data_IF_737770236819
#
_entry.id   IF_737770236819
#
_cell.length_a   1.000
_cell.length_b   1.000
_cell.length_c   1.000
_cell.angle_alpha   90.00
_cell.angle_beta   90.00
_cell.angle_gamma   90.00
#
_symmetry.space_group_name_H-M   'P 1'
#
loop_
_entity.id
_entity.type
_entity.pdbx_description
1 polymer ?
#
# COMPACT_ATOMS: atom_id res chain seq x y z
N UNK A 1 34.06 1.56 -44.71
CA UNK A 1 33.79 0.22 -45.17
C UNK A 1 32.60 -0.17 -44.69
N UNK A 2 31.28 0.24 -45.10
CA UNK A 2 29.84 -0.09 -45.75
C UNK A 2 29.96 -1.70 -45.03
N UNK A 3 28.68 -1.84 -44.60
CA UNK A 3 27.13 -2.92 -44.69
C UNK A 3 26.23 -2.62 -43.61
N UNK A 4 25.21 -1.69 -44.22
CA UNK A 4 23.73 -2.29 -44.95
C UNK A 4 23.33 -3.25 -44.68
N UNK A 5 21.89 -3.06 -44.15
CA UNK A 5 21.00 -4.34 -45.24
C UNK A 5 20.50 -5.04 -43.72
N UNK A 6 19.25 -5.18 -43.66
CA UNK A 6 17.80 -5.21 -44.32
C UNK A 6 16.71 -5.66 -43.18
N UNK A 7 15.52 -4.33 -43.44
CA UNK A 7 14.52 -4.37 -42.79
C UNK A 7 13.30 -5.68 -43.66
N UNK A 8 12.83 -6.31 -43.45
CA UNK A 8 11.49 -7.18 -43.73
C UNK A 8 11.01 -7.40 -43.29
N UNK A 9 9.71 -6.43 -43.52
CA UNK A 9 7.96 -6.70 -43.21
C UNK A 9 7.21 -7.59 -43.79
N UNK A 10 6.71 -8.36 -42.55
CA UNK A 10 6.03 -9.55 -43.58
C UNK A 10 4.55 -9.20 -43.01
N UNK A 11 3.71 -7.95 -43.70
CA UNK A 11 1.77 -8.22 -43.87
C UNK A 11 1.72 -9.04 -44.46
N UNK A 12 0.35 -10.04 -43.95
CA UNK A 12 -0.30 -10.67 -44.60
C UNK A 12 -1.67 -11.00 -44.02
N UNK A 13 -2.58 -10.39 -45.02
CA UNK A 13 -4.19 -10.70 -44.63
C UNK A 13 -4.51 -12.20 -45.18
N UNK A 14 -5.23 -12.31 -44.62
CA UNK A 14 -6.53 -13.47 -44.60
C UNK A 14 -7.62 -12.94 -44.45
N UNK A 15 -8.94 -12.87 -45.22
CA UNK A 15 -10.30 -12.39 -45.59
C UNK A 15 -10.60 -13.55 -45.67
N UNK A 16 -11.99 -13.65 -45.62
CA UNK A 16 -13.39 -14.58 -45.97
C UNK A 16 -13.39 -16.60 -45.83
N UNK A 17 -14.24 -16.73 -45.55
CA UNK A 17 -15.50 -17.58 -46.13
C UNK A 17 -16.90 -16.96 -45.86
N UNK A 18 -17.07 -16.66 -46.28
CA UNK A 18 -18.85 -16.95 -46.45
C UNK A 18 -19.40 -18.20 -47.27
N UNK A 19 -20.72 -18.43 -46.74
CA UNK A 19 -21.51 -19.72 -47.91
C UNK A 19 -22.49 -20.51 -47.30
N UNK A 20 -23.43 -20.49 -47.06
CA UNK A 20 -24.65 -20.57 -47.33
C UNK A 20 -25.25 -21.93 -47.12
N UNK A 21 -26.69 -21.72 -46.64
CA UNK A 21 -27.18 -23.08 -46.44
C UNK A 21 -29.11 -22.43 -46.15
N UNK A 22 -30.22 -21.97 -47.20
CA UNK A 22 -31.10 -22.18 -47.17
C UNK A 22 -32.25 -23.25 -47.13
N UNK A 23 -33.29 -22.73 -46.50
CA UNK A 23 -34.90 -23.58 -46.76
C UNK A 23 -35.38 -24.06 -45.17
N UNK A 24 -36.22 -23.09 -45.35
CA UNK A 24 -38.07 -23.37 -45.88
C UNK A 24 -38.66 -23.72 -44.68
N UNK A 25 -40.01 -22.76 -44.43
CA UNK A 25 -41.46 -22.71 -43.76
C UNK A 25 -41.91 -23.83 -44.63
N UNK A 26 -43.52 -24.19 -44.12
CA UNK A 26 -44.57 -23.34 -43.68
C UNK A 26 -45.45 -24.27 -42.89
N UNK A 27 -45.99 -22.88 -42.03
CA UNK A 27 -47.85 -22.71 -42.03
C UNK A 27 -48.21 -23.62 -41.43
N UNK A 28 -49.37 -23.36 -40.76
CA UNK A 28 -50.87 -24.13 -40.48
C UNK A 28 -51.22 -23.63 -39.37
N UNK A 29 -52.05 -22.64 -38.89
CA UNK A 29 -53.55 -22.18 -38.83
C UNK A 29 -54.13 -23.41 -37.61
N UNK A 30 -54.98 -23.48 -36.96
CA UNK A 30 -55.97 -22.79 -36.66
C UNK A 30 -56.50 -22.46 -35.11
N UNK A 31 -56.84 -21.50 -34.02
CA UNK A 31 -58.12 -20.76 -34.25
C UNK A 31 -58.93 -22.05 -32.75
N UNK A 32 -59.08 -20.81 -31.78
CA UNK A 32 -60.37 -20.72 -31.00
C UNK A 32 -61.01 -21.53 -29.77
N UNK A 33 -60.90 -21.16 -28.49
CA UNK A 33 -62.00 -20.57 -28.16
C UNK A 33 -61.59 -20.22 -26.51
N UNK A 34 -62.72 -19.46 -26.52
CA UNK A 34 -63.03 -18.49 -24.88
C UNK A 34 -63.70 -19.16 -24.34
N UNK A 35 -63.77 -19.32 -22.97
CA UNK A 35 -64.66 -18.97 -21.73
C UNK A 35 -64.03 -19.24 -20.50
N UNK A 36 -64.59 -17.94 -19.70
CA UNK A 36 -64.81 -17.56 -18.22
C UNK A 36 -65.21 -17.91 -17.66
N UNK A 37 -64.16 -17.85 -16.17
CA UNK A 37 -64.97 -18.06 -14.85
C UNK A 37 -64.51 -17.44 -13.78
N UNK A 38 -64.75 -16.71 -13.10
CA UNK A 38 -64.44 -15.87 -11.84
C UNK A 38 -63.49 -16.49 -11.07
N UNK A 39 -62.68 -15.42 -10.07
CA UNK A 39 -62.47 -14.88 -8.58
C UNK A 39 -62.36 -16.40 -7.53
N UNK A 40 -61.13 -16.43 -7.30
CA UNK A 40 -60.73 -16.68 -5.64
C UNK A 40 -59.58 -15.54 -5.01
N UNK A 41 -60.16 -14.91 -4.34
CA UNK A 41 -58.77 -14.21 -3.67
C UNK A 41 -58.02 -14.93 -2.67
N UNK A 42 -56.67 -15.24 -2.88
CA UNK A 42 -55.62 -16.20 -1.56
C UNK A 42 -54.46 -15.45 -1.84
N UNK A 43 -54.30 -14.62 -0.83
CA UNK A 43 -53.12 -14.23 -0.60
C UNK A 43 -52.70 -14.98 -0.56
N UNK A 44 -51.28 -15.14 -1.48
CA UNK A 44 -49.95 -16.02 -1.61
C UNK A 44 -48.78 -14.61 -0.99
N UNK A 45 -48.27 -14.83 0.21
CA UNK A 45 -46.99 -14.23 0.35
C UNK A 45 -45.87 -14.37 -0.41
N UNK A 46 -45.27 -13.25 -0.96
CA UNK A 46 -44.26 -13.32 -2.03
C UNK A 46 -43.03 -14.08 -0.99
N UNK A 47 -43.13 -15.01 -1.59
CA UNK A 47 -41.27 -15.90 -1.70
C UNK A 47 -40.34 -14.47 -2.05
N UNK A 48 -39.82 -14.21 -1.76
CA UNK A 48 -38.73 -13.36 -2.08
C UNK A 48 -37.65 -14.59 -2.55
N UNK A 49 -37.49 -14.25 -3.55
CA UNK A 49 -36.91 -15.45 -4.88
C UNK A 49 -35.11 -14.77 -4.17
N UNK A 50 -34.47 -16.25 -4.13
CA UNK A 50 -33.40 -16.19 -4.06
C UNK A 50 -32.70 -14.89 -4.70
N UNK A 51 -31.75 -14.05 -4.25
CA UNK A 51 -30.85 -13.45 -5.17
C UNK A 51 -30.04 -14.37 -6.42
N UNK A 52 -29.57 -14.07 -7.56
CA UNK A 52 -29.14 -15.14 -8.72
C UNK A 52 -27.14 -14.96 -7.90
N UNK A 53 -26.61 -16.08 -8.25
CA UNK A 53 -25.32 -16.20 -7.83
C UNK A 53 -24.22 -15.17 -8.54
N UNK A 54 -24.92 -14.47 -9.28
CA UNK A 54 -24.04 -13.29 -9.98
C UNK A 54 -23.80 -12.38 -9.46
N UNK A 55 -24.74 -11.89 -8.40
CA UNK A 55 -25.20 -11.04 -7.44
C UNK A 55 -24.51 -10.93 -5.87
N UNK A 56 -23.23 -11.81 -5.86
CA UNK A 56 -22.63 -12.37 -4.39
C UNK A 56 -21.28 -12.05 -5.31
N UNK A 57 -20.57 -11.83 -6.22
CA UNK A 57 -19.48 -11.87 -6.31
C UNK A 57 -19.00 -10.41 -6.49
N UNK A 58 -17.83 -9.78 -5.93
CA UNK A 58 -17.07 -8.21 -6.19
C UNK A 58 -15.66 -8.53 -6.45
N UNK A 59 -15.40 -7.48 -7.49
CA UNK A 59 -13.74 -7.42 -7.70
C UNK A 59 -12.82 -6.39 -6.92
N UNK A 60 -11.90 -6.87 -7.06
CA UNK A 60 -11.17 -6.39 -6.09
C UNK A 60 -9.51 -5.62 -6.27
N UNK A 61 -9.42 -4.66 -6.12
CA UNK A 61 -7.79 -4.50 -6.79
C UNK A 61 -6.78 -4.19 -5.95
N UNK A 62 -6.08 -4.91 -5.71
CA UNK A 62 -5.02 -4.72 -4.55
C UNK A 62 -3.84 -4.92 -5.43
N UNK A 63 -2.27 -5.04 -4.65
CA UNK A 63 -0.95 -5.63 -5.62
C UNK A 63 0.26 -6.32 -4.51
N UNK A 64 0.13 -6.38 -2.97
CA UNK A 64 0.96 -7.79 -2.92
C UNK A 64 0.79 -8.57 -2.09
N UNK A 65 0.79 -9.84 -2.98
CA UNK A 65 0.41 -11.13 -2.62
C UNK A 65 0.06 -11.62 -1.69
N UNK A 66 1.72 -10.58 -0.50
CA UNK A 66 1.72 -11.73 0.89
C UNK A 66 1.11 -10.70 1.49
N UNK A 67 0.31 -9.87 1.79
CA UNK A 67 0.26 -8.68 2.55
C UNK A 67 -1.58 -8.30 2.21
N UNK A 68 -1.67 -7.48 1.22
CA UNK A 68 -3.22 -7.61 0.81
C UNK A 68 -4.09 -8.20 0.44
N UNK A 69 -3.64 -8.73 -0.47
CA UNK A 69 -4.07 -9.58 -1.33
C UNK A 69 -4.26 -11.03 -0.24
N UNK A 70 -3.38 -11.47 0.32
CA UNK A 70 -3.65 -12.76 1.36
C UNK A 70 -5.01 -11.64 2.56
N UNK A 71 -4.84 -10.62 2.89
CA UNK A 71 -5.98 -9.90 3.92
C UNK A 71 -7.19 -9.80 3.16
N UNK A 72 -7.39 -9.30 2.13
CA UNK A 72 -8.47 -9.89 1.09
C UNK A 72 -9.26 -11.48 1.20
N UNK A 73 -8.09 -12.19 0.72
CA UNK A 73 -8.47 -13.84 0.51
C UNK A 73 -8.96 -14.09 1.84
N UNK A 74 -8.58 -13.97 3.10
CA UNK A 74 -9.12 -14.11 4.76
C UNK A 74 -10.31 -13.79 4.99
N UNK A 75 -10.27 -12.35 4.56
CA UNK A 75 -11.62 -11.67 4.75
C UNK A 75 -12.94 -12.33 3.73
N UNK A 76 -12.80 -12.64 2.59
CA UNK A 76 -13.55 -13.55 1.89
C UNK A 76 -13.99 -15.17 2.80
N UNK A 77 -12.94 -15.56 3.17
CA UNK A 77 -13.20 -16.64 3.59
C UNK A 77 -13.82 -16.51 5.28
N UNK A 78 -14.13 -15.36 6.12
CA UNK A 78 -14.14 -15.34 6.86
C UNK A 78 -15.76 -14.96 6.95
N UNK A 79 -15.91 -14.02 5.52
CA UNK A 79 -17.57 -14.04 5.47
C UNK A 79 -17.94 -14.89 4.78
N UNK A 80 -17.81 -15.63 4.15
CA UNK A 80 -18.65 -16.76 3.77
C UNK A 80 -18.59 -17.93 4.78
N UNK A 81 -18.33 -18.25 6.05
CA UNK A 81 -18.93 -18.00 7.16
C UNK A 81 -20.25 -18.21 7.17
N UNK A 82 -21.29 -16.95 6.84
CA UNK A 82 -22.34 -16.85 7.47
C UNK A 82 -23.09 -16.76 5.31
N UNK A 83 -21.93 -16.22 4.63
CA UNK A 83 -22.18 -16.17 2.90
C UNK A 83 -21.82 -17.25 2.03
N UNK A 84 -21.96 -18.08 2.09
CA UNK A 84 -21.43 -19.41 1.36
C UNK A 84 -21.59 -19.19 0.15
N UNK A 85 -22.20 -18.59 -0.12
CA UNK A 85 -22.07 -18.48 -2.53
C UNK A 85 -21.15 -16.85 -2.85
N UNK A 86 -20.41 -16.20 -1.34
CA UNK A 86 -19.95 -14.68 -2.21
C UNK A 86 -18.97 -15.28 -2.88
N UNK A 87 -18.23 -14.13 -3.41
CA UNK A 87 -16.97 -14.70 -3.63
C UNK A 87 -16.25 -12.89 -4.28
N UNK A 88 -14.85 -13.43 -3.94
CA UNK A 88 -14.11 -11.85 -4.82
C UNK A 88 -13.09 -12.19 -5.97
N UNK A 89 -13.27 -11.53 -6.80
CA UNK A 89 -12.38 -11.78 -8.35
C UNK A 89 -11.55 -10.58 -7.48
N UNK A 90 -10.24 -10.83 -6.89
CA UNK A 90 -9.27 -10.62 -6.52
C UNK A 90 -8.22 -10.34 -7.63
N UNK A 91 -7.96 -9.09 -8.59
CA UNK A 91 -7.41 -9.02 -9.41
C UNK A 91 -5.81 -8.08 -8.64
N UNK A 92 -4.61 -8.93 -8.65
CA UNK A 92 -3.03 -8.29 -8.65
C UNK A 92 -2.99 -7.65 -9.34
N UNK A 93 -2.46 -6.29 -9.21
CA UNK A 93 -1.96 -4.91 -9.96
C UNK A 93 -0.78 -4.43 -9.47
N UNK A 94 0.21 -3.91 -9.88
CA UNK A 94 0.81 -2.77 -9.46
C UNK A 94 0.38 -1.77 -9.16
N UNK A 95 0.61 -1.02 -7.92
CA UNK A 95 -0.10 0.71 -7.65
C UNK A 95 -0.20 1.15 -8.49
N UNK A 96 0.57 1.75 -9.19
CA UNK A 96 0.99 2.68 -10.29
C UNK A 96 0.03 2.46 -11.17
N UNK A 97 -0.20 1.61 -11.45
CA UNK A 97 -1.77 0.95 -12.57
C UNK A 97 -3.17 1.36 -11.65
N UNK A 98 -2.96 1.13 -10.99
CA UNK A 98 -4.27 0.88 -10.04
C UNK A 98 -4.59 2.76 -10.31
N UNK A 99 -3.31 3.64 -9.73
CA UNK A 99 -3.65 5.13 -9.66
C UNK A 99 -3.99 5.48 -11.35
N UNK A 100 -3.01 4.97 -12.29
CA UNK A 100 -3.24 5.30 -13.45
C UNK A 100 -4.18 5.00 -14.22
N UNK A 101 -5.08 4.03 -13.59
CA UNK A 101 -6.19 3.31 -13.92
C UNK A 101 -7.79 4.19 -13.82
N UNK A 102 -7.72 4.66 -12.28
CA UNK A 102 -8.33 5.79 -11.84
C UNK A 102 -8.78 7.28 -12.16
N UNK A 103 -7.42 7.54 -12.43
CA UNK A 103 -7.23 8.86 -12.90
C UNK A 103 -8.11 9.29 -14.64
N UNK A 104 -7.41 7.78 -15.42
CA UNK A 104 -7.68 8.08 -16.57
C UNK A 104 -9.49 7.64 -16.96
N UNK A 105 -10.03 6.81 -16.01
CA UNK A 105 -11.23 6.80 -15.84
C UNK A 105 -12.06 8.08 -15.20
N UNK A 106 -11.67 8.64 -14.28
CA UNK A 106 -12.19 10.27 -14.05
C UNK A 106 -12.11 11.13 -15.13
N UNK A 107 -10.58 10.88 -15.61
CA UNK A 107 -10.44 12.13 -16.99
C UNK A 107 -11.40 12.15 -18.29
N UNK A 108 -11.86 10.18 -18.61
CA UNK A 108 -12.55 10.07 -19.14
C UNK A 108 -14.40 10.20 -18.96
N UNK A 109 -14.90 10.30 -17.91
CA UNK A 109 -15.93 10.42 -17.41
C UNK A 109 -16.41 9.05 -17.02
N UNK A 110 -15.94 7.92 -17.31
CA UNK A 110 -16.29 6.16 -17.54
C UNK A 110 -15.60 5.65 -16.80
N UNK A 111 -16.58 5.71 -15.68
CA UNK A 111 -15.72 4.43 -14.69
C UNK A 111 -16.38 3.30 -14.78
N UNK A 112 -16.60 2.66 -15.82
CA UNK A 112 -17.16 1.41 -16.18
C UNK A 112 -15.90 0.28 -16.12
N UNK A 113 -14.55 0.66 -16.20
CA UNK A 113 -13.59 -0.32 -16.28
C UNK A 113 -13.10 -0.46 -14.55
N UNK A 114 -13.34 0.62 -13.80
CA UNK A 114 -13.15 0.23 -12.08
C UNK A 114 -13.46 -0.97 -11.22
N UNK A 115 -13.32 -1.50 -10.43
CA UNK A 115 -13.66 -2.68 -9.94
C UNK A 115 -14.61 -2.17 -8.91
N UNK A 116 -14.89 -3.22 -8.12
CA UNK A 116 -16.27 -2.68 -6.90
C UNK A 116 -15.15 -1.97 -5.43
N UNK A 117 -14.28 -2.34 -4.93
CA UNK A 117 -13.55 -2.50 -4.31
C UNK A 117 -11.87 -1.97 -4.83
N UNK A 118 -10.96 -0.89 -4.43
CA UNK A 118 -9.79 -1.01 -4.17
C UNK A 118 -9.07 -0.61 -3.04
N UNK A 119 -7.65 -1.29 -2.92
CA UNK A 119 -6.97 -0.90 -1.96
C UNK A 119 -6.51 0.79 -3.01
N UNK A 120 -5.99 1.87 -1.87
CA UNK A 120 -5.62 2.84 -1.43
C UNK A 120 -4.41 3.19 -0.90
N UNK A 121 -3.64 3.71 -1.55
CA UNK A 121 -2.25 4.48 -0.01
C UNK A 121 -3.37 5.85 0.20
N UNK A 122 -2.91 5.93 1.67
CA UNK A 122 -3.65 7.13 2.30
C UNK A 122 -3.22 8.21 1.92
N UNK A 123 -1.81 8.50 1.48
CA UNK A 123 -1.54 9.84 0.83
C UNK A 123 -2.37 10.22 -0.27
N UNK A 124 -3.31 9.23 -0.94
CA UNK A 124 -3.63 9.69 -2.55
C UNK A 124 -4.86 9.84 -2.22
N UNK A 125 -5.38 9.63 -0.83
CA UNK A 125 -6.94 10.13 -0.77
C UNK A 125 -7.46 11.12 -1.20
N UNK A 126 -6.82 12.31 -0.40
CA UNK A 126 -7.16 13.47 -0.43
C UNK A 126 -6.59 14.12 -1.95
N UNK A 127 -5.74 13.89 -2.88
CA UNK A 127 -6.03 13.87 -4.21
C UNK A 127 -6.59 13.46 -4.99
N UNK A 128 -6.73 12.41 -4.96
CA UNK A 128 -8.01 11.81 -5.90
C UNK A 128 -9.17 12.07 -5.44
N UNK A 129 -9.99 12.26 -4.27
CA UNK A 129 -11.31 12.98 -3.94
C UNK A 129 -11.44 14.47 -4.19
N UNK A 130 -10.22 15.11 -3.98
CA UNK A 130 -10.53 16.94 -4.51
C UNK A 130 -10.53 16.86 -6.28
N UNK A 131 -9.40 16.25 -6.87
CA UNK A 131 -9.48 16.34 -8.11
C UNK A 131 -10.10 15.43 -8.46
N UNK A 132 -11.08 14.51 -8.54
CA UNK A 132 -11.49 13.72 -9.50
C UNK A 132 -12.94 13.20 -8.28
N UNK A 133 -13.77 14.14 -7.76
CA UNK A 133 -14.53 13.65 -7.92
C UNK A 133 -16.00 12.87 -8.19
N UNK A 134 -15.96 11.64 -7.43
CA UNK A 134 -16.97 10.89 -8.57
C UNK A 134 -16.28 9.49 -8.31
N UNK A 135 -15.15 9.04 -8.14
CA UNK A 135 -14.33 8.21 -8.49
C UNK A 135 -14.55 6.85 -7.41
N UNK A 136 -14.99 7.79 -6.17
CA UNK A 136 -15.26 6.49 -4.76
C UNK A 136 -16.59 6.93 -4.23
N UNK A 137 -17.16 5.86 -3.45
CA UNK A 137 -18.77 6.08 -2.87
C UNK A 137 -18.25 6.56 -1.62
N UNK A 138 -19.05 7.28 -1.19
CA UNK A 138 -19.09 8.11 0.11
C UNK A 138 -19.26 6.76 1.44
N UNK A 139 -18.76 6.61 2.38
CA UNK A 139 -19.09 5.42 3.19
C UNK A 139 -19.62 5.90 4.72
N UNK A 140 -20.32 6.99 4.56
CA UNK A 140 -20.76 7.34 5.84
C UNK A 140 -22.08 6.73 6.43
N UNK A 141 -22.62 5.76 5.90
CA UNK A 141 -24.03 5.33 5.36
C UNK A 141 -23.59 4.08 5.49
N UNK A 142 -22.51 3.40 5.17
CA UNK A 142 -21.97 1.78 5.29
C UNK A 142 -21.99 0.91 6.49
N UNK A 143 -22.60 1.78 7.64
CA UNK A 143 -22.73 0.99 8.70
C UNK A 143 -21.33 0.75 9.93
N UNK A 144 -20.84 0.88 8.60
CA UNK A 144 -19.10 1.09 9.94
C UNK A 144 -19.20 2.06 10.99
N UNK A 145 -18.78 1.88 12.37
CA UNK A 145 -18.41 2.61 12.96
C UNK A 145 -16.69 3.27 13.44
N UNK A 146 -16.56 4.53 12.27
CA UNK A 146 -15.30 4.76 11.76
C UNK A 146 -14.65 5.17 13.69
N UNK A 147 -15.21 6.37 14.91
CA UNK A 147 -15.19 6.21 15.84
C UNK A 147 -14.21 5.04 16.60
N UNK A 148 -13.87 3.66 16.23
CA UNK A 148 -13.68 2.38 16.30
C UNK A 148 -12.15 2.66 15.60
N UNK A 149 -11.10 3.59 14.94
CA UNK A 149 -10.16 3.41 14.19
C UNK A 149 -9.39 5.10 14.26
N UNK A 150 -8.47 4.51 14.26
CA UNK A 150 -7.43 5.80 14.67
C UNK A 150 -7.38 6.67 13.93
N UNK A 151 -7.47 7.84 14.88
CA UNK A 151 -7.90 9.32 13.92
C UNK A 151 -6.85 9.33 13.38
N UNK A 152 -5.59 9.23 12.99
CA UNK A 152 -4.56 9.72 12.29
C UNK A 152 -4.87 8.83 10.63
N UNK A 153 -4.73 7.65 11.14
CA UNK A 153 -5.00 7.24 9.26
C UNK A 153 -6.63 7.40 9.09
N UNK A 154 -7.75 7.57 10.21
CA UNK A 154 -9.10 7.79 9.36
C UNK A 154 -9.08 9.32 8.63
N UNK A 155 -8.10 10.87 9.18
CA UNK A 155 -8.00 11.41 8.62
C UNK A 155 -7.57 11.78 7.04
N UNK A 156 -6.78 10.42 6.98
CA UNK A 156 -6.26 10.41 5.62
C UNK A 156 -6.78 10.31 4.65
N UNK A 157 -8.16 9.09 4.76
CA UNK A 157 -9.21 9.01 3.89
C UNK A 157 -10.74 9.59 3.82
N UNK A 158 -10.34 10.80 5.04
CA UNK A 158 -11.58 11.55 4.97
C UNK A 158 -11.48 13.06 4.47
N UNK A 159 -12.31 13.21 3.17
CA UNK A 159 -12.19 14.74 2.22
C UNK A 159 -12.87 15.60 2.95
N UNK A 160 -13.66 16.51 3.52
CA UNK A 160 -14.42 17.80 3.52
C UNK A 160 -15.50 16.82 4.56
N UNK A 161 -15.33 16.19 5.52
CA UNK A 161 -15.73 15.73 6.16
C UNK A 161 -16.25 14.21 6.17
N UNK A 162 -16.32 13.85 4.81
CA UNK A 162 -16.85 12.67 4.38
C UNK A 162 -15.80 11.17 4.25
N UNK A 163 -16.11 10.17 4.75
CA UNK A 163 -15.42 9.00 4.89
C UNK A 163 -15.37 8.30 3.42
N UNK A 164 -14.09 8.24 2.82
CA UNK A 164 -13.49 7.71 1.60
C UNK A 164 -12.71 6.15 1.32
N UNK A 165 -12.82 6.09 3.00
CA UNK A 165 -11.29 4.91 2.93
C UNK A 165 -11.86 4.45 4.39
N UNK A 166 -11.96 2.77 4.66
CA UNK A 166 -11.64 2.12 5.43
C UNK A 166 -10.66 2.03 5.87
N UNK A 167 -9.62 2.33 6.84
CA UNK A 167 -8.37 2.33 7.57
C UNK A 167 -7.94 0.68 7.40
N UNK A 168 -6.97 0.12 6.85
CA UNK A 168 -6.33 -1.10 6.92
C UNK A 168 -5.67 -1.59 7.78
N UNK A 169 -4.51 -0.79 7.93
CA UNK A 169 -2.96 -1.20 8.37
C UNK A 169 -2.29 -0.26 8.68
N UNK A 170 -1.34 0.10 9.81
CA UNK A 170 -0.41 1.20 9.84
C UNK A 170 1.03 0.90 9.56
N UNK A 171 1.40 1.71 8.95
CA UNK A 171 2.76 1.82 8.19
C UNK A 171 3.53 1.95 9.32
N UNK A 172 3.87 1.79 10.34
CA UNK A 172 5.11 2.23 11.13
C UNK A 172 6.38 1.57 10.82
N UNK A 173 7.51 2.80 10.78
CA UNK A 173 8.68 2.37 10.02
C UNK A 173 9.45 1.54 11.18
N UNK A 174 9.82 0.61 10.70
CA UNK A 174 10.84 -0.50 11.60
C UNK A 174 12.24 -0.25 11.37
N UNK A 175 13.29 -0.68 11.65
CA UNK A 175 14.91 -1.57 11.15
C UNK A 175 14.81 -2.94 11.84
N UNK A 176 14.16 -3.54 10.44
CA UNK A 176 14.51 -4.88 10.88
C UNK A 176 16.21 -5.52 10.42
N UNK A 177 16.90 -5.97 11.37
CA UNK A 177 18.61 -6.57 11.29
C UNK A 177 18.50 -7.83 11.22
N UNK A 178 19.70 -8.45 10.53
CA UNK A 178 20.33 -9.66 11.22
C UNK A 178 20.89 -9.78 12.16
N UNK A 179 20.40 -10.24 13.13
CA UNK A 179 20.52 -10.54 14.52
C UNK A 179 21.80 -11.71 14.46
N UNK A 180 21.86 -12.32 13.86
CA UNK A 180 23.36 -13.36 13.51
C UNK A 180 24.24 -12.60 13.18
N UNK A 181 24.44 -11.56 12.39
CA UNK A 181 25.25 -11.00 11.28
C UNK A 181 26.08 -9.96 12.33
N UNK A 182 24.96 -9.42 13.21
CA UNK A 182 25.25 -8.28 14.31
C UNK A 182 25.80 -9.37 15.69
N UNK A 183 25.46 -10.22 15.47
CA UNK A 183 26.50 -11.24 16.35
C UNK A 183 27.86 -11.33 15.93
N UNK A 184 28.14 -11.73 14.89
CA UNK A 184 29.28 -12.06 13.96
C UNK A 184 30.19 -11.35 13.99
N UNK A 185 29.80 -9.50 14.39
CA UNK A 185 30.46 -8.31 14.84
C UNK A 185 31.17 -7.67 15.98
N UNK A 186 30.82 -8.87 16.96
CA UNK A 186 30.59 -8.68 18.11
C UNK A 186 29.91 -7.48 19.06
N UNK A 187 28.46 -7.28 18.03
CA UNK A 187 27.54 -6.39 18.53
C UNK A 187 26.36 -7.22 18.88
N UNK A 188 25.51 -6.64 19.82
CA UNK A 188 23.88 -6.79 19.95
C UNK A 188 23.36 -6.08 19.12
N UNK A 189 21.72 -6.35 19.07
CA UNK A 189 20.74 -5.94 18.64
C UNK A 189 20.47 -4.49 19.47
N UNK A 190 20.72 -4.38 20.31
CA UNK A 190 20.36 -3.34 21.59
C UNK A 190 21.19 -2.43 21.35
N UNK A 191 22.19 -2.37 20.85
CA UNK A 191 23.73 -1.22 20.17
C UNK A 191 22.93 -0.14 19.23
N UNK A 192 22.21 -0.83 18.31
CA UNK A 192 21.12 -0.09 17.28
C UNK A 192 19.94 0.54 17.59
N UNK A 193 19.78 0.30 18.93
CA UNK A 193 18.12 0.89 19.39
C UNK A 193 18.53 2.23 20.02
N UNK A 194 17.37 3.55 19.47
CA UNK A 194 17.60 4.68 19.68
C UNK A 194 18.95 5.46 19.43
N UNK A 195 19.48 5.47 18.44
CA UNK A 195 20.84 5.54 17.62
C UNK A 195 20.31 6.91 16.89
N UNK A 196 21.35 8.01 16.45
CA UNK A 196 21.41 8.73 15.17
C UNK A 196 22.29 7.79 14.08
N UNK A 197 22.08 9.01 13.01
CA UNK A 197 22.59 8.46 11.72
C UNK A 197 24.08 7.59 11.93
N UNK A 198 24.65 8.82 12.46
CA UNK A 198 26.20 8.97 12.75
C UNK A 198 26.95 7.88 13.46
N UNK A 199 25.74 7.55 14.63
CA UNK A 199 26.08 6.03 15.54
C UNK A 199 25.67 4.98 14.79
N UNK A 200 24.73 4.57 13.95
CA UNK A 200 24.38 3.77 13.25
C UNK A 200 25.43 3.67 12.08
N UNK A 201 25.67 4.38 11.16
CA UNK A 201 27.01 4.11 10.16
C UNK A 201 28.46 3.37 10.88
N UNK A 202 28.74 3.97 11.83
CA UNK A 202 29.90 3.51 13.06
C UNK A 202 29.29 1.53 13.23
N UNK A 203 28.15 1.56 13.59
CA UNK A 203 27.77 0.00 14.08
C UNK A 203 28.02 -0.85 12.58
N UNK A 204 27.56 -0.23 11.84
CA UNK A 204 27.17 -0.53 10.38
C UNK A 204 28.49 -1.08 9.65
N UNK A 205 29.42 -0.49 9.76
CA UNK A 205 30.69 -0.25 9.42
C UNK A 205 31.99 -1.84 9.99
N UNK A 206 31.62 -2.00 11.36
CA UNK A 206 31.52 -3.21 12.09
C UNK A 206 31.04 -4.35 11.50
N UNK A 207 29.68 -4.20 11.37
CA UNK A 207 29.02 -5.43 10.18
C UNK A 207 29.31 -5.77 9.34
N UNK A 208 29.48 -4.55 8.14
CA UNK A 208 29.59 -4.69 6.75
C UNK A 208 31.30 -5.56 6.92
N UNK A 209 32.26 -5.30 7.99
CA UNK A 209 33.72 -5.75 8.20
C UNK A 209 33.75 -7.33 8.89
N UNK A 210 32.40 -7.81 8.83
CA UNK A 210 32.41 -8.42 9.92
C UNK A 210 31.96 -9.69 8.65
N UNK A 211 30.75 -9.24 7.62
CA UNK A 211 29.63 -10.07 6.99
C UNK A 211 30.22 -10.29 5.38
N UNK A 212 30.67 -8.55 4.92
CA UNK A 212 30.96 -8.73 3.47
C UNK A 212 29.26 -8.19 2.71
N UNK A 213 28.74 -7.55 3.54
CA UNK A 213 27.19 -7.12 2.88
C UNK A 213 27.11 -6.04 3.60
N UNK A 214 26.59 -5.17 2.66
CA UNK A 214 25.72 -3.76 3.21
C UNK A 214 25.10 -4.40 4.16
N UNK A 215 25.21 -2.98 5.18
CA UNK A 215 24.25 -3.01 6.45
C UNK A 215 22.90 -2.97 6.13
N UNK A 216 22.00 -2.22 5.49
CA UNK A 216 21.09 -2.08 4.45
C UNK A 216 20.80 -2.00 3.31
N UNK A 217 19.20 -2.45 2.94
CA UNK A 217 18.68 -2.37 1.59
C UNK A 217 17.48 -1.57 1.49
N UNK A 218 17.26 -0.74 0.39
CA UNK A 218 15.95 0.15 -0.04
C UNK A 218 15.77 0.01 -1.20
N UNK A 219 14.41 0.17 -1.39
CA UNK A 219 13.80 0.18 -3.54
C UNK A 219 13.48 1.72 -3.64
N UNK A 220 15.15 2.72 -3.43
CA UNK A 220 14.58 3.78 -3.82
C UNK A 220 14.66 4.87 -2.75
N UNK A 221 15.75 5.94 -2.93
CA UNK A 221 16.24 6.63 -2.21
C UNK A 221 14.61 7.84 -1.51
N UNK A 222 13.68 7.71 -2.21
CA UNK A 222 12.66 9.45 -1.30
C UNK A 222 12.23 8.71 -0.39
N UNK A 223 11.43 7.04 -0.76
CA UNK A 223 11.00 6.92 0.81
C UNK A 223 11.90 6.70 1.94
N UNK A 224 13.44 6.30 2.25
CA UNK A 224 13.86 6.66 3.21
C UNK A 224 14.08 8.25 3.90
N UNK A 225 14.58 8.98 2.78
CA UNK A 225 14.90 10.42 2.63
C UNK A 225 13.11 11.07 3.59
N UNK A 226 11.92 10.61 2.84
CA UNK A 226 10.71 10.88 3.70
C UNK A 226 10.40 10.30 5.05
N UNK A 227 10.87 9.11 5.29
CA UNK A 227 10.81 9.09 6.77
C UNK A 227 11.81 9.32 7.47
N UNK A 228 13.06 9.43 6.73
CA UNK A 228 14.19 10.71 8.08
C UNK A 228 13.39 11.78 8.02
N UNK A 229 12.81 12.60 6.93
CA UNK A 229 12.23 14.20 7.48
C UNK A 229 10.92 14.11 7.85
N UNK A 230 9.83 13.21 8.03
CA UNK A 230 9.10 12.91 9.00
C UNK A 230 9.24 12.81 10.29
N UNK A 231 9.88 11.76 10.59
CA UNK A 231 11.09 11.21 11.91
C UNK A 231 11.35 12.62 12.68
N UNK A 232 11.71 14.04 12.21
CA UNK A 232 11.86 14.93 12.50
C UNK A 232 11.00 15.48 12.83
N UNK A 233 9.58 15.32 12.18
CA UNK A 233 8.29 16.20 12.47
C UNK A 233 8.30 17.01 11.23
N UNK A 234 8.92 17.18 10.46
CA UNK A 234 9.30 18.55 9.30
C UNK A 234 8.45 18.23 7.66
N UNK A 235 7.34 18.87 7.84
CA UNK A 235 6.85 18.65 6.49
C UNK A 235 7.05 19.09 5.78
N UNK A 236 6.96 18.68 4.28
CA UNK A 236 7.24 18.91 3.13
C UNK A 236 5.83 19.95 2.47
N UNK A 237 5.12 20.58 3.39
CA UNK A 237 3.77 21.53 3.09
C UNK A 237 4.15 22.23 4.33
N UNK A 238 3.53 23.38 4.59
CA UNK A 238 3.34 24.51 5.61
C UNK A 238 2.18 25.76 4.91
N UNK A 239 1.30 25.97 5.78
CA UNK A 239 0.26 26.72 5.26
C UNK A 239 -0.20 26.15 3.98
N UNK A 240 -0.48 25.33 3.75
CA UNK A 240 -0.83 24.59 2.20
C UNK A 240 0.03 24.74 1.30
N UNK A 241 1.00 24.83 1.24
CA UNK A 241 2.56 25.58 -0.03
C UNK A 241 3.40 24.67 0.66
N UNK A 242 4.07 23.99 -0.78
CA UNK A 242 5.69 23.68 -0.83
C UNK A 242 6.35 24.36 -0.37
N UNK A 243 6.63 23.77 0.25
CA UNK A 243 8.18 23.94 0.94
C UNK A 243 9.51 22.97 1.65
N UNK A 244 10.02 23.14 0.31
CA UNK A 244 11.71 22.86 0.75
C UNK A 244 12.76 23.42 0.55
N UNK A 245 12.65 24.16 -0.30
CA UNK A 245 13.95 24.89 -0.05
C UNK A 245 14.36 25.27 1.09
N UNK A 246 13.98 25.85 2.25
CA UNK A 246 13.94 26.34 3.45
C UNK A 246 13.93 24.77 4.39
N UNK A 247 13.85 23.82 4.31
CA UNK A 247 13.88 23.05 4.98
C UNK A 247 14.74 22.15 4.80
N UNK A 248 15.89 22.57 6.28
CA UNK A 248 16.37 21.97 7.22
C UNK A 248 16.94 20.21 7.36
N UNK A 249 15.63 19.87 7.62
CA UNK A 249 16.01 18.46 7.92
C UNK A 249 16.16 17.54 6.89
N UNK A 250 15.00 18.07 5.46
CA UNK A 250 14.74 17.40 3.82
C UNK A 250 16.50 17.68 3.87
N UNK A 251 17.09 18.57 3.78
CA UNK A 251 18.20 18.86 3.22
C UNK A 251 19.35 18.02 4.27
N UNK A 252 19.34 17.78 5.16
CA UNK A 252 19.90 16.79 6.12
C UNK A 252 19.71 15.57 6.00
N UNK A 253 18.37 15.52 5.27
CA UNK A 253 17.89 13.47 4.66
C UNK A 253 18.98 13.46 3.58
N UNK A 254 18.83 14.08 2.84
CA UNK A 254 19.19 13.73 1.22
C UNK A 254 21.00 13.63 1.48
N UNK A 255 21.62 14.60 2.70
CA UNK A 255 22.82 14.61 2.82
C UNK A 255 23.19 13.13 3.19
N UNK A 256 22.58 12.97 4.42
CA UNK A 256 22.74 11.77 5.34
C UNK A 256 22.29 9.96 4.06
N UNK A 257 21.82 10.05 3.38
CA UNK A 257 21.04 9.25 2.54
C UNK A 257 22.06 8.94 1.36
N UNK A 258 22.73 10.29 1.27
CA UNK A 258 24.08 10.47 0.28
C UNK A 258 25.31 9.58 0.60
N UNK A 259 25.26 9.89 2.50
CA UNK A 259 26.35 9.09 3.02
C UNK A 259 25.96 7.85 2.91
N UNK A 260 25.06 7.00 3.14
CA UNK A 260 24.90 5.82 3.22
C UNK A 260 25.09 4.77 2.06
N UNK A 261 24.66 5.74 0.92
CA UNK A 261 25.33 5.19 -0.23
C UNK A 261 26.31 5.10 -1.17
N UNK A 262 27.24 6.21 -0.64
CA UNK A 262 28.74 6.19 -0.66
C UNK A 262 30.00 5.35 0.22
N UNK A 263 29.32 5.05 1.41
CA UNK A 263 30.26 4.21 2.22
C UNK A 263 29.58 3.09 2.09
N UNK A 264 28.92 2.70 0.72
CA UNK A 264 28.07 1.61 0.69
C UNK A 264 27.22 0.53 2.03
N UNK A 265 27.26 1.35 2.76
CA UNK A 265 26.20 1.12 3.91
C UNK A 265 24.93 0.56 3.44
N UNK A 266 24.34 1.37 2.52
CA UNK A 266 23.37 0.79 1.87
C UNK A 266 23.09 0.45 0.38
N UNK A 267 22.36 -0.89 -0.03
CA UNK A 267 22.40 -1.19 -1.58
C UNK A 267 20.90 -0.61 -1.95
N UNK A 268 20.87 0.24 -2.95
CA UNK A 268 19.41 0.70 -3.40
C UNK A 268 18.97 -0.19 -4.68
N UNK A 269 18.13 -0.37 -4.86
CA UNK A 269 17.35 -1.39 -5.76
C UNK A 269 16.20 -0.91 -6.13
N UNK A 270 16.43 -0.85 -7.50
CA UNK A 270 14.96 -0.19 -8.45
C UNK A 270 14.07 -1.12 -9.00
N UNK A 271 14.54 -2.43 -8.62
CA UNK A 271 13.35 -3.06 -9.03
C UNK A 271 13.36 -3.91 -7.23
N UNK A 272 11.63 -4.18 -7.06
CA UNK A 272 11.34 -4.59 -6.38
C UNK A 272 11.63 -6.07 -5.86
N UNK A 273 11.95 -7.29 -7.18
CA UNK A 273 12.04 -8.46 -7.02
C UNK A 273 13.42 -8.58 -6.16
N UNK A 274 14.60 -8.11 -7.00
CA UNK A 274 15.98 -7.68 -6.56
C UNK A 274 15.91 -6.71 -5.09
N UNK A 275 15.24 -6.14 -5.15
CA UNK A 275 14.98 -5.72 -3.38
C UNK A 275 14.54 -6.57 -2.13
N UNK A 276 13.40 -7.05 -2.79
CA UNK A 276 13.04 -8.46 -1.51
C UNK A 276 14.08 -9.73 -1.71
N UNK A 277 14.55 -10.16 -2.87
CA UNK A 277 15.70 -10.93 -2.61
C UNK A 277 16.79 -10.31 -1.88
N UNK A 278 16.94 -9.49 -1.71
CA UNK A 278 18.03 -8.98 -1.16
C UNK A 278 18.27 -9.53 1.00
N UNK A 279 17.14 -9.42 0.96
CA UNK A 279 16.83 -9.28 2.26
C UNK A 279 16.74 -11.43 2.46
N UNK A 280 16.48 -11.70 1.64
CA UNK A 280 15.35 -13.50 1.53
C UNK A 280 16.84 -14.22 1.16
N UNK A 281 18.33 -13.34 0.48
CA UNK A 281 19.49 -14.65 0.43
C UNK A 281 20.24 -13.86 1.43
N UNK A 282 20.21 -12.79 2.13
CA UNK A 282 20.91 -12.39 3.12
C UNK A 282 22.03 -11.76 2.85
N UNK A 283 21.92 -11.23 1.38
CA UNK A 283 23.04 -10.19 0.35
C UNK A 283 23.04 -8.58 1.09
N UNK A 284 22.06 -8.17 2.23
CA UNK A 284 21.56 -7.91 2.95
C UNK A 284 21.79 -7.87 4.49
N UNK A 285 22.36 -7.06 5.54
CA UNK A 285 21.97 -7.36 6.68
C UNK A 285 21.01 -6.71 7.28
N UNK A 286 20.40 -6.15 6.93
CA UNK A 286 18.74 -5.34 7.31
C UNK A 286 18.14 -4.40 6.03
N UNK A 287 17.07 -3.36 6.85
CA UNK A 287 16.39 -2.77 5.79
C UNK A 287 15.43 -1.73 7.36
N UNK A 288 15.26 -0.12 6.90
CA UNK A 288 14.40 0.11 7.38
C UNK A 288 12.45 0.20 6.12
N UNK A 289 12.30 -0.04 6.55
CA UNK A 289 10.53 0.26 5.89
C UNK A 289 9.19 0.04 6.61
N UNK A 290 8.04 0.02 6.33
CA UNK A 290 6.89 0.36 7.17
C UNK A 290 6.91 -1.39 7.01
N UNK A 291 6.27 -1.41 8.60
CA UNK A 291 6.36 -2.82 9.25
C UNK A 291 5.59 -4.04 8.70
N UNK A 292 5.42 -3.51 7.62
CA UNK A 292 4.49 -4.66 6.33
C UNK A 292 5.04 -5.06 5.58
N UNK A 293 6.72 -4.95 5.20
CA UNK A 293 7.72 -5.76 5.15
C UNK A 293 8.37 -6.66 5.84
N UNK A 294 7.71 -7.00 6.64
CA UNK A 294 7.40 -8.46 7.60
C UNK A 294 7.29 -9.66 6.95
N UNK A 295 6.21 -9.57 6.10
CA UNK A 295 5.88 -10.38 5.32
C UNK A 295 6.78 -11.01 4.49
N UNK A 296 7.48 -9.98 4.14
CA UNK A 296 8.23 -10.34 2.76
C UNK A 296 9.48 -11.07 2.87
N UNK A 297 10.01 -10.57 4.71
CA UNK A 297 11.47 -10.96 4.93
C UNK A 297 10.54 -12.42 5.86
N UNK A 298 9.72 -12.39 6.54
CA UNK A 298 9.43 -13.95 6.71
C UNK A 298 9.25 -15.16 5.59
N UNK A 299 9.28 -14.40 4.31
CA UNK A 299 8.83 -15.84 3.55
C UNK A 299 10.31 -16.61 3.31
N UNK A 300 11.67 -15.87 3.82
CA UNK A 300 12.70 -16.65 4.09
C UNK A 300 12.56 -17.75 5.10
N UNK A 301 11.70 -19.11 4.93
CA UNK A 301 11.67 -19.63 6.48
C UNK A 301 12.89 -20.26 7.14
N UNK A 302 14.23 -20.53 6.33
CA UNK A 302 15.34 -20.58 6.90
C UNK A 302 16.36 -19.65 7.39
N UNK A 303 15.66 -18.42 7.52
CA UNK A 303 15.93 -16.71 8.56
C UNK A 303 15.29 -17.01 9.70
N UNK A 304 14.57 -17.89 10.08
CA UNK A 304 13.91 -18.23 11.32
C UNK A 304 14.84 -17.81 12.49
N UNK A 305 14.16 -16.95 13.27
CA UNK A 305 14.95 -16.50 14.40
C UNK A 305 16.28 -15.94 14.71
N UNK A 306 16.77 -15.81 13.30
CA UNK A 306 17.81 -14.64 13.07
C UNK A 306 17.62 -13.20 12.68
N UNK A 307 16.74 -12.53 12.87
CA UNK A 307 15.65 -11.31 12.75
C UNK A 307 15.59 -10.62 14.17
N UNK A 308 15.41 -9.68 14.13
CA UNK A 308 15.26 -8.81 15.14
C UNK A 308 14.66 -7.20 14.95
N UNK A 309 13.61 -6.44 14.83
CA UNK A 309 13.10 -5.28 14.90
C UNK A 309 13.92 -4.40 16.24
N UNK A 310 14.40 -3.23 15.49
CA UNK A 310 14.15 -2.11 16.54
C UNK A 310 13.93 -0.67 16.06
N UNK A 311 13.81 0.59 16.76
CA UNK A 311 13.50 1.47 15.60
C UNK A 311 13.93 2.23 15.03
N UNK A 312 14.16 3.37 13.96
CA UNK A 312 15.00 3.63 13.07
C UNK A 312 15.90 4.88 13.71
N UNK A 313 17.20 4.74 13.08
CA UNK A 313 18.27 5.84 13.34
C UNK A 313 17.37 7.31 13.37
N UNK A 314 17.73 8.57 14.31
CA UNK A 314 17.01 9.41 14.07
C UNK A 314 18.15 10.55 13.07
N UNK A 315 17.61 11.88 12.69
CA UNK A 315 18.79 12.44 12.20
C UNK A 315 19.69 13.71 12.97
N UNK A 316 20.98 13.45 13.18
CA UNK A 316 21.91 14.29 13.62
C UNK A 316 21.70 15.85 13.76
N UNK A 317 21.87 16.75 15.10
CA UNK A 317 22.00 17.85 14.77
C UNK A 317 19.91 18.37 14.23
N UNK A 318 19.16 18.18 14.02
CA UNK A 318 17.71 18.47 13.98
C UNK A 318 17.21 18.30 15.13
N UNK A 319 16.68 19.37 15.69
CA UNK A 319 15.64 19.74 16.75
C UNK A 319 14.80 19.04 16.36
N UNK A 320 13.87 18.17 17.66
CA UNK A 320 12.76 17.58 17.16
C UNK A 320 12.62 15.99 16.37
N UNK A 321 14.11 15.70 16.25
CA UNK A 321 14.21 14.56 15.62
C UNK A 321 14.17 13.53 16.53
N UNK A 322 13.09 12.41 15.72
CA UNK A 322 12.62 11.32 16.84
C UNK A 322 13.41 9.93 15.63
N UNK A 323 13.31 8.60 16.79
CA UNK A 323 13.76 7.69 15.72
C UNK A 323 12.36 7.04 15.38
N UNK A 324 11.14 7.70 15.13
CA UNK A 324 10.27 6.89 14.95
C UNK A 324 9.46 7.57 13.53
N UNK A 325 9.27 6.94 12.25
CA UNK A 325 8.13 7.77 11.43
C UNK A 325 7.68 6.68 10.80
N UNK A 326 6.59 7.01 9.47
CA UNK A 326 5.81 5.86 9.26
C UNK A 326 6.26 5.65 7.61
N UNK A 327 5.92 4.67 6.98
CA UNK A 327 5.83 4.19 5.66
C UNK A 327 4.54 3.42 5.16
N UNK A 328 4.22 4.56 4.54
CA UNK A 328 2.64 3.76 3.84
C UNK A 328 1.64 3.84 4.57
N UNK A 329 0.90 2.88 4.89
CA UNK A 329 -0.21 2.20 4.93
C UNK A 329 -1.52 2.66 4.29
N UNK A 330 -2.70 1.99 4.04
CA UNK A 330 -3.32 2.24 2.65
C UNK A 330 -5.14 1.41 3.50
N UNK A 331 -5.96 2.31 2.68
CA UNK A 331 -7.37 2.13 3.11
C UNK A 331 -8.11 1.51 2.01
N UNK A 332 -9.06 0.57 2.30
CA UNK A 332 -10.05 -0.09 1.44
C UNK A 332 -11.49 1.38 1.05
N UNK A 333 -11.34 1.35 -0.27
CA UNK A 333 -12.20 2.18 -1.16
C UNK A 333 -13.04 1.62 -1.85
N UNK A 334 -14.30 1.66 -1.80
CA UNK A 334 -15.54 1.90 -2.74
C UNK A 334 -15.16 2.21 -3.66
N UNK A 335 -15.77 1.81 -5.22
CA UNK A 335 -15.66 2.44 -6.58
C UNK A 335 -17.17 3.08 -6.67
N UNK A 336 -16.85 4.11 -7.29
CA UNK A 336 -18.34 4.62 -7.51
C UNK A 336 -18.60 3.74 -9.03
N UNK A 337 -18.27 2.94 -9.69
CA UNK A 337 -18.38 1.70 -10.23
C UNK A 337 -19.29 0.68 -9.97
N UNK A 338 -19.33 0.41 -8.24
CA UNK A 338 -19.48 -0.58 -7.81
C UNK A 338 -21.33 -0.78 -7.97
N UNK A 339 -22.09 -2.31 -8.79
CA UNK A 339 -23.24 -2.20 -8.89
C UNK A 339 -23.76 -3.11 -7.59
N UNK A 340 -23.22 -3.54 -7.08
CA UNK A 340 -23.88 -3.62 -5.82
C UNK A 340 -23.45 -3.27 -4.32
N UNK A 341 -23.71 -2.15 -4.30
CA UNK A 341 -23.12 -1.12 -3.07
C UNK A 341 -23.34 -1.93 -1.47
N UNK A 342 -24.66 -1.97 -1.36
CA UNK A 342 -24.67 -2.72 -0.42
C UNK A 342 -24.13 -4.07 0.15
N UNK A 343 -23.99 -4.76 -0.81
CA UNK A 343 -22.83 -5.88 -0.41
C UNK A 343 -21.49 -5.69 -0.22
N UNK A 344 -21.12 -4.99 -0.93
CA UNK A 344 -19.57 -4.31 -0.54
C UNK A 344 -19.61 -3.67 0.89
N UNK A 345 -20.74 -2.83 1.27
CA UNK A 345 -20.51 -2.11 2.48
C UNK A 345 -21.06 -3.42 3.50
N UNK A 346 -21.71 -4.02 3.16
CA UNK A 346 -21.67 -5.57 4.36
C UNK A 346 -20.67 -6.37 4.33
N UNK A 347 -19.90 -6.30 3.49
CA UNK A 347 -18.81 -7.30 3.66
C UNK A 347 -17.61 -6.39 4.08
N UNK A 348 -17.59 -5.41 3.97
CA UNK A 348 -16.59 -4.18 4.40
C UNK A 348 -16.65 -4.17 5.94
N UNK A 349 -17.90 -4.00 6.17
CA UNK A 349 -18.28 -4.04 7.68
C UNK A 349 -18.25 -5.08 9.01
N UNK A 350 -18.61 -6.42 7.57
CA UNK A 350 -18.37 -7.30 8.73
C UNK A 350 -17.02 -8.14 8.38
N UNK A 351 -16.39 -7.60 7.73
CA UNK A 351 -14.42 -7.67 7.73
C UNK A 351 -13.68 -6.78 8.45
N UNK A 352 -13.23 -6.30 7.85
CA UNK A 352 -12.08 -5.16 8.71
C UNK A 352 -13.19 -4.08 9.04
N UNK A 353 -14.30 -4.03 9.41
CA UNK A 353 -15.05 -2.71 9.87
C UNK A 353 -15.51 -3.19 11.57
N UNK A 354 -15.37 -4.72 11.95
CA UNK A 354 -15.47 -5.30 13.07
C UNK A 354 -15.02 -6.95 13.57
N UNK A 355 -14.46 -7.49 12.94
CA UNK A 355 -13.58 -8.71 12.84
C UNK A 355 -12.23 -8.90 13.64
N UNK A 356 -12.17 -9.11 14.46
CA UNK A 356 -11.12 -8.86 15.88
C UNK A 356 -10.17 -10.44 15.04
N UNK A 357 -10.84 -11.09 14.62
CA UNK A 357 -10.17 -12.26 15.08
C UNK A 357 -9.80 -12.65 13.81
N UNK A 358 -9.89 -12.11 12.33
CA UNK A 358 -9.47 -11.55 11.27
C UNK A 358 -8.21 -10.78 11.47
N UNK A 359 -7.87 -9.69 12.03
CA UNK A 359 -6.99 -9.08 12.18
C UNK A 359 -5.87 -9.61 13.23
N UNK A 360 -6.63 -10.42 13.87
CA UNK A 360 -5.43 -11.18 14.89
C UNK A 360 -4.35 -12.30 13.81
N UNK A 361 -5.02 -12.67 12.40
CA UNK A 361 -4.88 -13.68 11.42
C UNK A 361 -3.80 -12.89 10.76
N UNK A 362 -4.02 -11.44 10.18
CA UNK A 362 -3.29 -11.02 9.31
C UNK A 362 -2.29 -10.29 10.04
N UNK A 363 -2.21 -9.96 11.51
CA UNK A 363 -1.08 -9.77 12.32
C UNK A 363 0.12 -10.91 12.08
N UNK A 364 -0.43 -11.82 12.10
CA UNK A 364 0.46 -12.91 12.75
C UNK A 364 1.02 -13.58 11.03
N UNK A 365 -0.15 -13.66 10.19
CA UNK A 365 0.52 -14.19 9.03
C UNK A 365 1.27 -13.18 7.58
N UNK A 366 0.52 -11.83 8.21
CA UNK A 366 0.89 -10.47 6.71
C UNK A 366 1.88 -9.78 7.98
N UNK A 367 1.68 -9.29 8.96
CA UNK A 367 2.21 -8.16 9.90
C UNK A 367 1.71 -6.73 9.82
N UNK A 368 0.23 -7.23 9.36
CA UNK A 368 -0.76 -6.02 9.32
C UNK A 368 -1.09 -5.14 10.83
N UNK A 369 -0.51 -4.29 11.41
CA UNK A 369 -0.63 -3.71 12.28
C UNK A 369 -2.00 -2.69 12.06
N UNK A 370 -3.31 -3.56 12.73
CA UNK A 370 -4.69 -2.91 12.58
C UNK A 370 -4.69 -1.46 13.20
N UNK A 371 -5.32 -0.79 12.45
CA UNK A 371 -5.61 0.78 12.14
C UNK A 371 -7.20 0.27 13.03
N UNK A 372 -8.06 -0.54 12.99
CA UNK A 372 -9.23 -0.73 14.16
C UNK A 372 -8.80 -1.39 15.70
N UNK A 373 -8.74 -0.10 16.07
CA UNK A 373 -8.55 0.04 18.11
C UNK A 373 -8.64 -1.07 18.30
N UNK A 374 -10.09 -1.83 18.61
CA UNK A 374 -10.70 -3.75 19.38
C UNK A 374 -9.48 -4.38 19.02
N UNK A 375 -9.18 -4.62 17.36
CA UNK A 375 -8.16 -5.13 17.51
C UNK A 375 -7.16 -4.84 17.92
N UNK A 376 -6.33 -3.94 17.87
CA UNK A 376 -5.10 -3.58 18.35
C UNK A 376 -4.93 -3.69 20.03
N UNK A 377 -5.76 -4.22 20.66
CA UNK A 377 -5.75 -4.49 22.30
C UNK A 377 -5.71 -5.89 21.91
N UNK A 378 -5.64 -6.60 20.75
CA UNK A 378 -5.44 -8.19 21.65
C UNK A 378 -4.72 -8.42 21.96
N UNK A 379 -4.82 -9.79 22.75
CA UNK A 379 -3.46 -10.55 23.50
C UNK A 379 -2.24 -10.60 22.45
N UNK A 380 -2.59 -11.03 21.08
CA UNK A 380 -1.73 -11.64 19.99
C UNK A 380 -0.52 -10.80 20.08
N UNK A 381 -0.90 -9.41 20.61
CA UNK A 381 0.34 -7.81 20.14
C UNK A 381 1.26 -8.55 21.22
N UNK A 382 1.13 -9.42 22.67
CA UNK A 382 1.64 -9.05 23.58
C UNK A 382 2.55 -11.04 23.05
N UNK A 383 2.41 -11.22 22.04
CA UNK A 383 3.14 -12.20 22.03
C UNK A 383 4.39 -12.61 21.19
N UNK A 384 5.45 -13.34 21.99
CA UNK A 384 6.52 -13.59 20.90
C UNK A 384 6.63 -14.29 19.87
N UNK A 385 6.93 -13.58 18.91
CA UNK A 385 7.47 -14.45 17.50
C UNK A 385 8.29 -15.03 17.33
N UNK A 386 8.38 -16.29 16.93
CA UNK A 386 9.42 -16.88 16.63
C UNK A 386 10.59 -16.70 15.55
N UNK A 387 10.06 -16.37 15.03
CA UNK A 387 10.95 -15.92 13.40
C UNK A 387 11.64 -14.69 13.97
N UNK A 388 11.43 -13.87 14.79
CA UNK A 388 12.35 -12.61 15.23
C UNK A 388 12.74 -13.18 16.83
N UNK A 389 13.34 -14.77 16.89
CA UNK A 389 13.69 -15.68 18.36
C UNK A 389 13.19 -14.91 19.23
N UNK A 390 11.49 -15.02 19.27
CA UNK A 390 10.80 -14.51 20.15
C UNK A 390 10.46 -13.13 21.26
N UNK A 391 11.08 -12.41 20.00
CA UNK A 391 10.51 -11.38 20.80
C UNK A 391 9.06 -10.88 20.03
N UNK A 392 8.78 -9.98 21.25
CA UNK A 392 7.54 -9.49 21.05
C UNK A 392 7.20 -8.18 19.87
N UNK A 393 7.03 -8.53 18.77
CA UNK A 393 7.66 -7.24 17.86
C UNK A 393 6.30 -6.56 17.45
N UNK A 394 5.46 -7.02 17.55
CA UNK A 394 4.26 -6.58 17.48
C UNK A 394 3.86 -5.66 18.55
N UNK A 395 4.27 -5.55 19.98
CA UNK A 395 4.11 -4.81 20.92
C UNK A 395 5.40 -3.33 20.93
N UNK A 396 6.09 -3.79 20.11
CA UNK A 396 7.42 -2.61 19.63
C UNK A 396 6.66 -2.02 18.70
N UNK A 397 6.45 -2.72 17.68
CA UNK A 397 5.58 -1.81 16.68
C UNK A 397 4.57 -0.55 16.92
N UNK A 398 3.32 -1.30 17.85
CA UNK A 398 2.45 -0.56 18.47
C UNK A 398 3.15 0.67 19.27
N UNK A 399 4.30 0.42 19.95
CA UNK A 399 5.03 1.27 20.68
C UNK A 399 5.46 2.65 19.55
N UNK A 400 6.09 1.97 18.58
CA UNK A 400 6.86 3.13 17.31
C UNK A 400 5.27 4.19 17.32
N UNK A 401 4.54 3.40 17.00
CA UNK A 401 3.68 3.94 15.99
C UNK A 401 2.76 5.12 17.04
N UNK A 402 3.14 4.76 17.84
CA UNK A 402 2.63 5.99 19.27
C UNK A 402 3.94 7.23 19.33
N UNK A 403 4.73 6.97 18.75
CA UNK A 403 5.94 7.84 18.87
C UNK A 403 6.35 8.76 17.82
N UNK A 404 5.20 8.29 16.67
CA UNK A 404 5.60 9.10 15.19
C UNK A 404 4.91 10.47 15.09
N UNK A 405 6.18 11.58 14.94
CA UNK A 405 5.19 13.01 14.37
C UNK A 405 4.32 12.85 13.20
N UNK A 406 2.94 13.84 13.87
CA UNK A 406 2.52 13.96 12.55
C UNK A 406 2.94 14.99 11.55
N UNK A 407 2.55 14.82 10.34
CA UNK A 407 2.98 15.81 9.20
C UNK A 407 2.01 16.33 8.02
N UNK A 408 1.89 16.90 7.43
CA UNK A 408 0.88 17.24 6.91
C UNK A 408 1.47 16.87 5.09
N UNK A 409 0.98 16.21 4.94
CA UNK A 409 1.03 15.56 3.47
C UNK A 409 0.61 16.19 2.14
N UNK A 410 -0.57 16.74 2.63
CA UNK A 410 -1.45 17.48 1.98
C UNK A 410 -1.92 16.63 0.64
N UNK A 411 -2.62 18.05 -0.54
CA UNK A 411 -2.87 17.27 -1.65
C UNK A 411 -1.80 16.82 -2.78
N UNK A 412 -0.57 17.34 -2.82
CA UNK A 412 -0.01 17.43 -3.42
C UNK A 412 1.45 16.41 -3.02
N UNK A 413 1.44 15.22 -2.41
CA UNK A 413 2.12 14.67 -1.53
C UNK A 413 2.88 13.74 -2.39
N UNK A 414 2.14 13.21 -3.69
CA UNK A 414 2.52 12.56 -4.79
C UNK A 414 3.37 13.32 -5.40
N UNK A 415 3.41 14.32 -6.17
CA UNK A 415 4.09 14.84 -6.87
C UNK A 415 5.08 15.80 -6.10
N UNK A 416 5.41 16.42 -4.96
CA UNK A 416 6.44 15.98 -3.97
C UNK A 416 7.29 15.01 -4.13
N UNK A 417 6.34 14.14 -3.51
CA UNK A 417 7.83 12.50 -3.61
C UNK A 417 8.31 12.42 -5.18
N UNK A 418 7.48 12.25 -5.83
CA UNK A 418 8.13 12.40 -7.53
C UNK A 418 9.25 13.22 -7.95
N UNK A 419 9.04 14.40 -7.55
CA UNK A 419 10.09 15.50 -7.48
C UNK A 419 11.37 15.30 -6.46
N UNK A 420 10.74 14.85 -5.53
CA UNK A 420 12.02 14.64 -4.77
C UNK A 420 12.86 13.10 -4.90
N UNK A 421 11.98 12.33 -5.57
CA UNK A 421 12.91 10.94 -6.45
C UNK A 421 13.80 11.70 -7.47
N UNK A 422 13.54 12.32 -8.46
CA UNK A 422 14.25 13.34 -9.14
C UNK A 422 15.32 13.79 -8.78
N UNK A 423 15.28 14.39 -7.94
CA UNK A 423 16.21 15.27 -7.44
C UNK A 423 17.48 14.46 -6.42
N UNK A 424 16.61 13.15 -5.41
CA UNK A 424 17.57 12.48 -4.78
C UNK A 424 18.35 11.30 -5.95
N UNK A 425 18.15 11.28 -6.95
CA UNK A 425 18.84 10.37 -8.01
C UNK A 425 19.88 11.52 -8.50
N UNK A 426 19.54 12.58 -9.12
CA UNK A 426 20.56 13.43 -9.26
C UNK A 426 21.54 13.87 -8.60
N UNK A 427 21.20 13.91 -7.31
CA UNK A 427 22.22 14.30 -5.95
C UNK A 427 23.16 12.91 -6.12
N UNK A 428 22.44 11.34 -6.22
CA UNK A 428 23.37 10.33 -5.65
C UNK A 428 23.94 9.76 -6.87
N UNK A 429 23.37 9.70 -8.18
CA UNK A 429 24.09 9.03 -9.24
C UNK A 429 25.04 10.10 -10.31
N UNK A 430 24.76 11.79 -10.03
CA UNK A 430 25.41 12.55 -10.85
C UNK A 430 25.97 13.14 -9.95
N UNK A 431 25.82 13.10 -8.57
CA UNK A 431 26.80 14.20 -8.05
C UNK A 431 26.36 15.55 -8.03
N UNK A 432 25.54 16.31 -8.47
CA UNK A 432 24.43 17.34 -8.62
C UNK A 432 24.52 17.74 -7.19
N UNK A 433 24.33 19.42 -6.90
CA UNK A 433 24.45 20.05 -5.51
C UNK A 433 23.10 20.29 -5.49
N UNK A 434 23.11 19.38 -3.88
CA UNK A 434 21.78 19.33 -3.13
C UNK A 434 20.67 20.83 -3.01
N UNK A 435 21.36 21.91 -2.80
CA UNK A 435 20.79 22.95 -2.77
C UNK A 435 19.78 23.27 -3.81
N UNK A 436 20.44 22.73 -5.03
CA UNK A 436 19.99 23.06 -6.69
C UNK A 436 19.45 22.43 -6.74
N UNK A 437 18.88 21.40 -6.57
CA UNK A 437 18.22 19.68 -6.97
C UNK A 437 16.98 19.96 -5.86
N UNK A 438 17.35 20.03 -4.56
CA UNK A 438 15.89 20.46 -3.74
C UNK A 438 15.17 21.68 -4.26
N UNK A 439 15.61 23.35 -4.95
CA UNK A 439 15.35 24.30 -5.50
C UNK A 439 14.44 23.74 -6.35
N UNK A 440 15.06 22.49 -7.51
CA UNK A 440 14.23 22.56 -8.82
C UNK A 440 13.24 21.01 -8.39
N UNK A 441 13.39 21.34 -7.10
CA UNK A 441 11.97 20.04 -6.85
C UNK A 441 11.17 20.56 -6.74
N UNK A 442 10.73 22.34 -5.61
CA UNK A 442 10.26 22.76 -5.55
C UNK A 442 9.49 23.30 -6.46
N UNK A 443 10.55 24.16 -7.54
CA UNK A 443 9.72 24.67 -8.19
C UNK A 443 8.86 23.55 -9.36
N UNK A 444 9.31 22.52 -9.93
CA UNK A 444 8.37 21.65 -10.53
C UNK A 444 7.38 21.24 -9.59
N UNK A 445 7.07 21.46 -8.55
CA UNK A 445 5.93 20.84 -8.10
C UNK A 445 5.30 22.64 -8.30
N UNK A 446 5.59 23.60 -7.94
CA UNK A 446 4.57 24.91 -7.60
C UNK A 446 4.25 24.78 -9.27
N UNK A 447 5.03 24.13 -10.26
CA UNK A 447 4.47 24.39 -11.53
C UNK A 447 3.43 23.54 -12.00
N UNK A 448 3.63 22.46 -11.30
CA UNK A 448 1.94 21.40 -11.48
C UNK A 448 0.77 22.14 -11.28
N UNK A 449 1.25 22.55 -9.68
CA UNK A 449 0.14 23.23 -9.06
C UNK A 449 -0.71 24.31 -9.57
N UNK A 450 0.25 25.01 -10.66
CA UNK A 450 -0.90 26.50 -10.70
C UNK A 450 -1.04 26.18 -12.39
N UNK A 451 -1.35 24.75 -12.67
CA UNK A 451 -2.02 24.18 -14.16
C UNK A 451 -3.26 23.51 -13.78
#
# INVERSE_FOLDING_TARGET
MKKKVLSVLLVAAMAMSMLTGCGSKPAGNDAQSAASSEASKETEAAAETPASAEDETLTVWCWDPNFNVYAMKQAEKAYQVDHPNFKLDIQEKVYSDIETALITAAEAGDYSTLPDIFLMQDYSFHKNATNYPGIFTALDDCGIDFSQFSMGKLADSTVDGTHYGIPFDNGATIMAIRSDMVEAAGLKVEDFKDTTWSEFMELSKKVMAATDVPMLTCSGGSEIVIEMLQSAGASPMVDGKVSLVDNKALKKAIETYKQLIDEGIMADYTDWDQYIASMNKGTAAGVIQGCWIMSSIQAAEDQAGKWAIVNMPKLDDVEGATNYANCGGASWAVSSNCKNTDLAFDFLNATFGADVDLYDDLLVNAGAIASYLPAAQSETYNEGNEFYGGQAVYKDIVEFAGHVPGIDYGAYYSDIRSALTDAITNVVQKNADIDTEIKNAQDTVEFNIAE
#
